data_IF_944004618970
#
_entry.id   IF_944004618970
#
_cell.length_a   1.000
_cell.length_b   1.000
_cell.length_c   1.000
_cell.angle_alpha   90.00
_cell.angle_beta   90.00
_cell.angle_gamma   90.00
#
_symmetry.space_group_name_H-M   'P 1'
#
loop_
_entity.id
_entity.type
_entity.pdbx_description
1 polymer ?
#
# COMPACT_ATOMS: atom_id res chain seq x y z
N UNK A 1 -10.31 8.95 52.19
CA UNK A 1 -9.84 9.66 50.35
C UNK A 1 -8.90 9.55 49.96
N UNK A 2 -9.34 8.62 49.31
CA UNK A 2 -7.82 7.86 48.08
C UNK A 2 -8.07 8.88 46.79
N UNK A 3 -7.10 9.53 46.98
CA UNK A 3 -6.71 9.87 45.52
C UNK A 3 -5.74 9.05 44.46
N UNK A 4 -6.39 8.21 43.95
CA UNK A 4 -5.47 7.56 43.54
C UNK A 4 -5.45 8.17 42.02
N UNK A 5 -4.10 8.79 41.70
CA UNK A 5 -3.95 9.46 40.76
C UNK A 5 -3.64 8.38 39.37
N UNK A 6 -4.35 8.15 38.23
CA UNK A 6 -4.46 7.37 37.81
C UNK A 6 -3.13 7.86 36.44
N UNK A 7 -2.90 6.82 35.95
CA UNK A 7 -1.40 6.94 35.20
C UNK A 7 -1.76 7.34 33.17
N UNK A 8 -1.85 8.71 33.54
CA UNK A 8 -2.01 9.05 31.84
C UNK A 8 -0.97 7.88 31.41
N UNK A 9 -2.17 7.61 29.93
CA UNK A 9 -1.84 6.47 28.92
C UNK A 9 -0.77 7.75 27.99
N UNK A 10 0.17 8.06 28.12
CA UNK A 10 1.12 8.25 26.75
C UNK A 10 0.68 7.57 25.86
N UNK A 11 -0.10 7.82 24.79
CA UNK A 11 -0.57 7.11 23.81
C UNK A 11 1.35 6.88 22.90
N UNK A 12 1.68 6.51 23.11
CA UNK A 12 3.18 5.77 22.11
C UNK A 12 3.09 6.41 20.70
N UNK A 13 3.15 7.78 20.65
CA UNK A 13 3.14 8.88 19.50
C UNK A 13 4.37 7.84 18.20
N UNK A 14 3.45 7.40 17.68
CA UNK A 14 4.15 6.67 16.13
C UNK A 14 5.06 8.02 16.02
N UNK A 15 6.30 7.32 16.50
CA UNK A 15 7.85 8.41 15.70
C UNK A 15 7.82 8.06 14.43
N UNK A 16 7.68 8.87 13.28
CA UNK A 16 7.46 8.93 12.04
C UNK A 16 9.33 9.17 11.53
N UNK A 17 9.37 7.64 11.51
CA UNK A 17 11.22 7.71 10.77
C UNK A 17 11.50 8.17 9.66
N UNK A 18 12.11 8.67 9.29
CA UNK A 18 12.82 9.29 7.51
C UNK A 18 13.31 8.17 7.41
N UNK A 19 12.66 7.41 5.94
CA UNK A 19 13.45 6.61 4.92
C UNK A 19 13.97 7.05 3.72
N UNK A 20 15.13 7.10 3.34
CA UNK A 20 15.42 6.87 2.38
C UNK A 20 15.55 5.95 1.41
N UNK A 21 14.91 5.74 0.20
CA UNK A 21 15.31 4.18 -0.36
C UNK A 21 15.69 5.02 -2.01
N UNK A 22 16.11 3.90 -2.30
CA UNK A 22 16.50 3.63 -4.01
C UNK A 22 15.47 2.86 -4.04
N UNK A 23 15.16 3.52 -5.73
CA UNK A 23 13.94 2.99 -6.52
C UNK A 23 14.02 3.03 -8.20
N UNK A 24 13.55 2.33 -8.73
CA UNK A 24 13.27 1.91 -10.21
C UNK A 24 12.73 3.29 -10.52
N UNK A 25 13.13 3.56 -11.89
CA UNK A 25 12.35 4.96 -12.51
C UNK A 25 11.15 4.40 -12.43
N UNK A 26 10.62 3.12 -13.06
CA UNK A 26 9.60 2.13 -12.96
C UNK A 26 8.23 2.72 -11.96
N UNK A 27 9.10 2.92 -10.83
CA UNK A 27 8.61 2.98 -9.61
C UNK A 27 7.81 4.27 -9.10
N UNK A 28 8.67 5.30 -9.58
CA UNK A 28 8.37 6.77 -9.57
C UNK A 28 7.70 6.52 -10.41
N UNK A 29 7.27 6.34 -11.80
CA UNK A 29 6.40 6.02 -12.74
C UNK A 29 5.04 5.96 -12.17
N UNK A 30 4.96 4.56 -11.74
CA UNK A 30 3.90 3.68 -10.59
C UNK A 30 3.26 4.92 -9.74
N UNK A 31 3.97 5.56 -8.97
CA UNK A 31 3.89 6.07 -7.58
C UNK A 31 3.17 7.87 -8.14
N UNK A 32 3.23 8.39 -9.17
CA UNK A 32 3.13 9.68 -10.22
C UNK A 32 1.16 8.75 -10.47
N UNK A 33 1.25 8.10 -11.01
CA UNK A 33 -0.21 7.63 -11.61
C UNK A 33 -0.93 7.33 -10.55
N UNK A 34 -0.81 6.71 -9.51
CA UNK A 34 -1.75 6.77 -8.08
C UNK A 34 -1.71 8.49 -7.91
N UNK A 35 -0.99 8.80 -7.52
CA UNK A 35 -0.99 10.01 -6.98
C UNK A 35 -2.32 11.24 -7.85
N UNK A 36 -2.03 10.79 -9.21
CA UNK A 36 -2.28 11.70 -10.35
C UNK A 36 -4.36 11.13 -10.09
N UNK A 37 -4.34 9.73 -10.11
CA UNK A 37 -5.88 9.02 -10.59
C UNK A 37 -6.44 9.45 -8.92
N UNK A 38 -6.00 9.10 -7.93
CA UNK A 38 -6.63 9.01 -6.93
C UNK A 38 -6.25 10.02 -6.02
N UNK A 39 -5.97 11.47 -6.37
CA UNK A 39 -5.33 12.59 -5.21
C UNK A 39 -5.00 12.24 -4.32
N UNK A 40 -4.39 11.29 -3.80
CA UNK A 40 -3.53 11.24 -3.02
C UNK A 40 -2.18 11.72 -2.61
N UNK A 41 -1.69 12.06 -1.33
CA UNK A 41 -0.10 12.08 -1.08
C UNK A 41 0.81 10.92 -1.12
N UNK A 42 2.19 11.08 -1.29
CA UNK A 42 3.13 10.10 -1.89
C UNK A 42 2.77 9.01 -0.97
N UNK A 43 3.21 9.35 0.64
CA UNK A 43 3.16 8.18 1.60
C UNK A 43 1.83 6.98 1.60
N UNK A 44 0.66 7.74 1.00
CA UNK A 44 -0.56 7.08 0.65
C UNK A 44 -0.45 6.42 -0.31
N UNK A 45 -0.14 6.86 -1.45
CA UNK A 45 0.39 6.19 -3.02
C UNK A 45 1.13 5.15 -2.62
N UNK A 46 2.62 5.35 -2.02
CA UNK A 46 3.15 4.01 -1.55
C UNK A 46 2.51 3.05 -0.88
N UNK A 47 1.79 3.46 0.01
CA UNK A 47 1.26 2.42 0.48
C UNK A 47 0.18 1.23 0.01
N UNK A 48 -0.87 2.27 -0.80
CA UNK A 48 -1.96 1.32 -2.21
C UNK A 48 -0.91 0.75 -3.07
N UNK A 49 0.34 1.51 -3.53
CA UNK A 49 1.10 0.63 -4.01
C UNK A 49 1.71 -0.66 -3.84
N UNK A 50 2.45 -1.15 -2.48
CA UNK A 50 2.48 -2.03 -1.83
C UNK A 50 1.63 -2.73 -1.78
N UNK A 51 0.18 -2.39 -1.33
CA UNK A 51 -0.89 -2.95 -0.75
C UNK A 51 -1.32 -4.17 -2.39
N UNK A 52 -1.34 -3.11 -3.48
CA UNK A 52 -1.73 -4.21 -4.65
C UNK A 52 -0.89 -4.84 -4.86
N UNK A 53 0.54 -4.16 -5.24
CA UNK A 53 1.56 -5.27 -5.19
C UNK A 53 1.07 -6.83 -4.34
N UNK A 54 1.54 -6.67 -3.28
CA UNK A 54 0.89 -7.93 -2.05
C UNK A 54 -0.21 -8.64 -2.78
N UNK A 55 -1.55 -8.02 -2.82
CA UNK A 55 -2.52 -8.84 -3.46
C UNK A 55 -2.31 -9.78 -4.37
N UNK A 56 -1.81 -9.31 -5.70
CA UNK A 56 -1.08 -9.90 -6.62
C UNK A 56 -0.25 -10.55 -6.65
N UNK A 57 0.69 -10.45 -5.64
CA UNK A 57 1.76 -11.78 -5.07
C UNK A 57 1.45 -12.82 -4.27
N UNK A 58 0.47 -12.68 -3.49
CA UNK A 58 -0.05 -13.68 -1.95
C UNK A 58 -1.12 -14.57 -3.88
N UNK A 59 -2.27 -13.86 -4.28
CA UNK A 59 -3.33 -14.64 -5.71
C UNK A 59 -1.86 -15.70 -6.14
N UNK A 60 -1.30 -14.85 -6.69
CA UNK A 60 -0.22 -16.03 -8.06
C UNK A 60 0.89 -16.93 -7.24
N UNK A 61 1.08 -16.17 -5.79
CA UNK A 61 2.66 -17.24 -5.65
C UNK A 61 2.22 -18.35 -4.49
N UNK A 62 1.06 -17.50 -3.84
CA UNK A 62 0.72 -18.35 -2.59
C UNK A 62 -0.19 -19.44 -2.83
N UNK A 63 -1.70 -18.71 -3.62
CA UNK A 63 -3.03 -19.56 -3.58
C UNK A 63 -3.14 -20.40 -5.17
N UNK A 64 -2.18 -19.78 -6.12
CA UNK A 64 -2.04 -20.71 -7.21
C UNK A 64 -3.17 -19.99 -7.93
N UNK A 65 -3.85 -19.30 -7.69
CA UNK A 65 -4.66 -18.13 -8.30
C UNK A 65 -4.88 -17.59 -9.76
N UNK A 66 -5.20 -17.64 -10.75
CA UNK A 66 -5.51 -16.75 -11.84
C UNK A 66 -6.21 -15.44 -11.65
N UNK A 67 -5.46 -14.40 -12.63
CA UNK A 67 -5.42 -12.89 -12.17
C UNK A 67 -6.52 -12.59 -13.18
N UNK A 68 -7.93 -12.31 -13.29
CA UNK A 68 -8.96 -11.70 -14.27
C UNK A 68 -9.26 -10.08 -14.24
N UNK A 69 -8.54 -9.42 -14.75
CA UNK A 69 -8.73 -7.86 -14.87
C UNK A 69 -10.31 -7.56 -16.00
N UNK A 70 -11.21 -7.52 -14.94
CA UNK A 70 -12.14 -6.83 -15.86
C UNK A 70 -12.12 -4.93 -16.27
N UNK A 71 -12.20 -4.53 -17.56
CA UNK A 71 -12.63 -3.26 -17.49
C UNK A 71 -13.97 -3.23 -17.85
N UNK A 72 -14.12 -1.82 -17.96
CA UNK A 72 -15.69 -1.25 -18.59
C UNK A 72 -16.26 -2.26 -20.09
N UNK A 73 -15.42 -2.64 -21.22
CA UNK A 73 -15.08 -3.65 -22.24
C UNK A 73 -14.92 -4.49 -22.44
N UNK A 74 -13.99 -5.10 -21.72
CA UNK A 74 -13.11 -6.49 -21.43
C UNK A 74 -12.77 -7.06 -19.92
N UNK A 75 -13.23 -8.35 -20.35
CA UNK A 75 -12.58 -9.07 -19.01
C UNK A 75 -11.05 -9.57 -19.99
N UNK A 76 -9.74 -9.82 -19.42
CA UNK A 76 -8.56 -10.00 -19.84
C UNK A 76 -8.12 -10.69 -18.63
N UNK A 77 -7.54 -12.48 -18.58
CA UNK A 77 -6.72 -12.97 -18.42
C UNK A 77 -5.34 -12.53 -18.08
N UNK A 78 -4.56 -12.24 -16.94
CA UNK A 78 -3.07 -11.82 -16.83
C UNK A 78 -2.41 -12.67 -16.18
N UNK A 79 -1.47 -13.49 -17.21
CA UNK A 79 -0.64 -14.41 -16.63
C UNK A 79 0.43 -13.60 -16.43
N UNK A 80 0.90 -13.45 -15.05
CA UNK A 80 1.94 -12.59 -14.34
C UNK A 80 3.32 -14.33 -14.60
N UNK A 81 3.98 -14.19 -15.28
CA UNK A 81 4.95 -15.59 -15.28
C UNK A 81 5.86 -15.11 -13.90
#
# INVERSE_FOLDING_TARGET
MDHATEPTRHGAAHRVSRIDAAVAPETVLALQLVIEREHVGLSEALRRLVAYGELVYRAIREEHAEVLVRTDRTVREVVLL
#
